data_IF_625255553276
#
_entry.id   IF_625255553276
#
_cell.length_a   1.000
_cell.length_b   1.000
_cell.length_c   1.000
_cell.angle_alpha   90.00
_cell.angle_beta   90.00
_cell.angle_gamma   90.00
#
_symmetry.space_group_name_H-M   'P 1'
#
loop_
_entity.id
_entity.type
_entity.pdbx_description
1 polymer ?
#
# COMPACT_ATOMS: atom_id res chain seq x y z
N UNK A 1 15.80 -2.98 -12.12
CA UNK A 1 15.44 -1.68 -11.44
C UNK A 1 13.55 -2.03 -11.08
N UNK A 2 12.99 -2.92 -9.97
CA UNK A 2 11.50 -2.51 -9.70
C UNK A 2 10.80 -1.98 -9.50
N UNK A 3 9.70 -1.62 -10.27
CA UNK A 3 8.75 -0.51 -10.20
C UNK A 3 7.69 -1.17 -9.95
N UNK A 4 7.63 0.15 -8.81
CA UNK A 4 6.24 -0.04 -7.85
C UNK A 4 5.02 0.94 -9.01
N UNK A 5 3.85 0.01 -9.23
CA UNK A 5 2.95 1.06 -9.29
C UNK A 5 1.61 0.70 -8.29
N UNK A 6 0.84 2.10 -7.95
CA UNK A 6 0.20 2.26 -6.96
C UNK A 6 -1.30 2.73 -7.34
N UNK A 7 -2.33 1.98 -7.81
CA UNK A 7 -3.30 2.56 -7.79
C UNK A 7 -4.58 2.74 -6.57
N UNK A 8 -4.98 4.07 -6.10
CA UNK A 8 -5.90 4.25 -4.95
C UNK A 8 -7.33 4.15 -5.57
N UNK A 9 -8.12 3.55 -5.42
CA UNK A 9 -9.42 3.37 -5.80
C UNK A 9 -10.29 4.05 -4.52
N UNK A 10 -11.46 4.71 -4.74
CA UNK A 10 -12.33 4.87 -4.06
C UNK A 10 -13.56 3.98 -4.00
N UNK A 11 -13.86 3.99 -3.32
CA UNK A 11 -14.93 2.61 -2.90
C UNK A 11 -15.98 3.40 -2.11
N UNK A 12 -17.13 3.64 -2.34
CA UNK A 12 -18.20 4.52 -2.01
C UNK A 12 -17.96 5.42 -1.38
N UNK A 13 -18.56 6.09 -0.24
CA UNK A 13 -18.22 7.43 0.25
C UNK A 13 -16.89 7.25 1.23
N UNK A 14 -16.66 6.38 1.97
CA UNK A 14 -16.13 6.46 2.96
C UNK A 14 -14.75 5.13 3.03
N UNK A 15 -14.68 4.58 1.92
CA UNK A 15 -13.40 3.58 2.18
C UNK A 15 -12.86 3.70 0.54
N UNK A 16 -11.47 3.42 0.75
CA UNK A 16 -10.39 3.77 -0.38
C UNK A 16 -9.79 2.26 -0.35
N UNK A 17 -9.35 1.71 -1.41
CA UNK A 17 -8.23 0.66 -1.55
C UNK A 17 -7.10 0.98 -2.38
N UNK A 18 -6.10 1.35 -1.62
CA UNK A 18 -4.92 1.22 -2.72
C UNK A 18 -4.63 -0.51 -2.83
N UNK A 19 -4.37 -0.64 -4.12
CA UNK A 19 -3.43 -1.35 -4.84
C UNK A 19 -2.15 -0.91 -4.71
N UNK A 20 -1.31 -1.79 -4.28
CA UNK A 20 0.46 -2.12 -4.16
C UNK A 20 1.07 -3.32 -5.46
N UNK A 21 1.30 -2.66 -6.73
CA UNK A 21 1.94 -4.30 -7.60
C UNK A 21 3.29 -3.54 -7.78
N UNK A 22 4.34 -4.94 -7.56
CA UNK A 22 5.44 -5.01 -7.89
C UNK A 22 6.15 -5.90 -8.88
N UNK A 23 6.70 -5.07 -9.89
CA UNK A 23 7.87 -5.76 -11.00
C UNK A 23 8.86 -6.09 -10.25
N UNK A 24 9.61 -7.18 -9.82
CA UNK A 24 11.17 -7.34 -9.92
C UNK A 24 11.60 -8.36 -10.67
N UNK A 25 12.84 -8.42 -11.15
CA UNK A 25 14.04 -9.06 -11.59
C UNK A 25 14.76 -9.75 -10.79
N UNK A 26 14.71 -11.01 -10.70
CA UNK A 26 15.69 -12.23 -9.88
C UNK A 26 15.16 -12.32 -8.82
N UNK A 27 14.06 -12.46 -8.25
CA UNK A 27 13.63 -13.04 -7.21
C UNK A 27 12.71 -14.10 -7.53
N UNK A 28 13.19 -15.25 -6.42
CA UNK A 28 12.13 -16.29 -6.83
C UNK A 28 10.62 -16.22 -6.41
N UNK A 29 9.35 -16.69 -6.92
CA UNK A 29 8.54 -16.62 -7.07
C UNK A 29 7.95 -16.99 -5.29
N UNK A 30 9.10 -17.31 -4.65
CA UNK A 30 8.65 -18.02 -3.54
C UNK A 30 8.90 -17.53 -2.49
N UNK A 31 9.73 -16.29 -2.49
CA UNK A 31 11.08 -15.69 -1.51
C UNK A 31 9.79 -14.45 -0.67
N UNK A 32 9.90 -14.64 0.48
CA UNK A 32 8.95 -13.81 1.75
C UNK A 32 9.13 -12.36 1.25
N UNK A 33 7.64 -11.96 1.61
CA UNK A 33 7.51 -10.44 1.07
C UNK A 33 6.85 -10.25 2.16
N UNK A 34 7.02 -8.78 2.18
CA UNK A 34 6.19 -8.06 3.86
C UNK A 34 5.57 -6.71 3.11
N UNK A 35 4.94 -6.26 3.03
CA UNK A 35 3.65 -5.66 1.99
C UNK A 35 3.50 -4.58 3.65
N UNK A 36 4.19 -3.33 3.54
CA UNK A 36 3.41 -2.50 4.32
C UNK A 36 3.00 -1.30 4.35
N UNK A 37 2.24 0.02 4.97
CA UNK A 37 1.62 0.39 4.99
C UNK A 37 1.67 1.52 6.25
N UNK A 38 1.66 2.69 6.07
CA UNK A 38 1.39 4.05 7.26
C UNK A 38 1.13 5.10 6.35
N UNK A 39 -0.22 5.29 7.16
CA UNK A 39 -0.37 6.93 6.60
C UNK A 39 -0.31 7.75 8.12
N UNK A 40 -0.53 9.05 7.92
CA UNK A 40 0.56 10.01 8.58
C UNK A 40 -0.63 11.37 9.12
N UNK A 41 -2.36 10.84 8.85
CA UNK A 41 -3.04 11.78 9.38
C UNK A 41 -4.20 10.90 9.67
N UNK A 42 -4.94 11.73 10.77
CA UNK A 42 -6.17 10.86 11.73
C UNK A 42 -7.53 10.63 10.36
N UNK A 43 -7.25 11.66 9.36
CA UNK A 43 -8.59 11.68 8.53
C UNK A 43 -8.46 9.89 7.92
N UNK A 44 -7.59 9.06 8.20
CA UNK A 44 -7.63 7.57 6.76
C UNK A 44 -7.40 6.85 8.51
N UNK A 45 -7.90 5.74 8.62
CA UNK A 45 -7.30 4.52 8.96
C UNK A 45 -7.29 3.71 7.88
N UNK A 46 -5.83 2.61 8.36
CA UNK A 46 -6.21 1.32 7.79
C UNK A 46 -6.76 0.19 8.24
N UNK A 47 -7.80 -0.53 7.45
CA UNK A 47 -8.42 -1.28 8.28
C UNK A 47 -7.98 -2.85 8.01
N UNK A 48 -7.63 -3.55 9.14
CA UNK A 48 -6.74 -4.65 9.30
C UNK A 48 -5.75 -4.24 9.56
N UNK A 49 -4.52 -5.63 9.11
CA UNK A 49 -3.21 -5.42 9.42
C UNK A 49 -2.70 -4.39 8.67
N UNK A 50 -1.40 -3.46 9.26
CA UNK A 50 -0.65 -2.45 8.06
C UNK A 50 0.69 -3.46 7.83
N UNK A 51 0.82 -4.44 8.02
CA UNK A 51 1.57 -5.32 7.26
C UNK A 51 1.26 -6.30 6.83
N UNK A 52 1.43 -7.15 5.64
CA UNK A 52 1.01 -8.32 5.11
C UNK A 52 2.07 -9.03 4.63
N UNK A 53 2.13 -10.46 5.07
CA UNK A 53 2.91 -11.42 5.02
C UNK A 53 2.53 -12.13 3.37
N UNK A 54 3.28 -12.15 2.20
CA UNK A 54 3.08 -12.77 1.16
C UNK A 54 4.49 -13.04 0.77
N UNK A 55 4.30 -13.96 -0.69
CA UNK A 55 5.16 -14.65 -1.23
C UNK A 55 4.99 -13.61 -2.75
N UNK A 56 6.71 -13.22 -3.00
CA UNK A 56 6.87 -12.49 -4.10
C UNK A 56 6.06 -12.69 -5.19
N UNK A 57 5.67 -14.06 -5.75
CA UNK A 57 5.14 -14.34 -6.64
C UNK A 57 3.11 -13.89 -6.65
N UNK A 58 2.99 -13.28 -5.51
CA UNK A 58 1.99 -12.99 -5.53
C UNK A 58 1.89 -11.57 -6.40
N UNK A 59 2.74 -10.74 -6.64
CA UNK A 59 2.90 -9.18 -7.24
C UNK A 59 2.12 -8.68 -7.21
N UNK A 60 1.40 -9.10 -6.53
CA UNK A 60 -0.33 -7.13 -6.14
C UNK A 60 -0.42 -7.82 -4.29
N UNK A 61 -0.66 -6.63 -3.77
CA UNK A 61 -1.44 -6.61 -2.39
C UNK A 61 -2.14 -5.52 -2.30
N UNK A 62 -3.31 -5.50 -1.71
CA UNK A 62 -4.00 -4.61 -1.58
C UNK A 62 -4.24 -4.12 0.03
N UNK A 63 -4.41 -2.68 0.18
CA UNK A 63 -4.77 -2.34 1.78
C UNK A 63 -6.07 -1.78 1.47
N UNK A 64 -6.95 -1.90 2.57
CA UNK A 64 -8.21 -1.34 2.71
C UNK A 64 -8.11 0.21 3.92
N UNK A 65 -8.43 1.57 3.15
CA UNK A 65 -8.10 2.73 3.99
C UNK A 65 -9.67 3.00 4.10
N UNK A 66 -10.47 3.55 5.77
CA UNK A 66 -11.22 3.98 5.96
C UNK A 66 -11.25 5.43 6.15
N UNK A 67 -12.04 6.08 5.31
CA UNK A 67 -12.07 7.69 5.32
C UNK A 67 -12.74 8.08 6.95
N UNK A 68 -12.51 9.07 7.81
CA UNK A 68 -13.13 9.57 8.91
C UNK A 68 -13.49 11.39 8.39
N UNK A 69 -12.87 12.14 7.74
CA UNK A 69 -12.60 13.16 7.62
C UNK A 69 -12.30 13.17 6.28
N UNK A 70 -13.38 14.34 5.08
CA UNK A 70 -13.32 14.09 3.95
C UNK A 70 -12.73 15.88 3.85
N UNK A 71 -11.79 16.07 2.75
CA UNK A 71 -11.78 17.11 2.26
C UNK A 71 -9.87 17.33 2.69
N UNK A 72 -9.11 16.12 3.06
CA UNK A 72 -8.23 16.62 3.97
C UNK A 72 -6.96 15.90 3.25
N UNK A 73 -5.78 16.66 3.45
CA UNK A 73 -4.84 16.34 2.35
C UNK A 73 -4.05 15.09 3.43
N UNK A 74 -4.23 13.81 2.61
CA UNK A 74 -3.35 12.72 3.47
C UNK A 74 -2.54 12.57 2.97
N UNK A 75 -1.41 12.18 3.57
CA UNK A 75 -0.14 11.14 3.57
C UNK A 75 0.12 9.86 3.51
N UNK A 76 0.54 8.99 2.51
CA UNK A 76 0.55 7.73 3.22
C UNK A 76 1.84 7.03 2.48
N UNK A 77 2.43 6.82 3.97
CA UNK A 77 4.26 5.53 3.32
C UNK A 77 3.83 4.09 3.23
N UNK A 78 3.97 3.54 1.62
CA UNK A 78 3.57 1.93 1.75
C UNK A 78 5.49 1.49 0.75
N UNK A 79 4.68 0.29 0.65
CA UNK A 79 5.61 -0.57 -0.09
C UNK A 79 6.10 -2.11 0.54
N UNK A 80 6.77 -2.95 -0.04
CA UNK A 80 7.09 -3.86 -0.13
C UNK A 80 8.54 -3.92 0.51
N UNK A 81 8.65 -4.71 1.47
CA UNK A 81 9.95 -5.21 2.29
C UNK A 81 10.55 -6.53 1.65
N UNK A 82 11.09 -6.49 0.81
CA UNK A 82 11.86 -7.24 -0.17
C UNK A 82 13.23 -6.96 -0.43
N UNK A 83 14.10 -6.50 -0.04
CA UNK A 83 15.19 -5.63 -0.85
C UNK A 83 14.82 -4.71 -1.16
N UNK A 84 14.22 -3.66 -1.77
CA UNK A 84 13.43 -2.74 -2.26
C UNK A 84 12.95 -1.87 -0.56
N UNK A 85 13.63 -1.02 -0.23
CA UNK A 85 12.81 -0.09 0.33
C UNK A 85 11.76 0.61 0.59
N UNK A 86 11.16 0.49 1.90
CA UNK A 86 9.57 0.75 2.55
C UNK A 86 9.92 2.41 1.85
N UNK A 87 9.67 3.27 1.19
CA UNK A 87 10.34 4.71 0.55
C UNK A 87 9.14 4.91 -0.13
N UNK A 88 8.16 4.11 -1.06
CA UNK A 88 6.89 5.39 -1.47
C UNK A 88 6.51 5.98 -0.92
N UNK A 89 5.60 7.05 -1.02
CA UNK A 89 4.54 7.96 -0.63
C UNK A 89 3.26 7.83 -1.61
N UNK A 90 2.58 7.94 -1.13
CA UNK A 90 1.25 8.87 -1.58
C UNK A 90 0.78 9.55 -0.87
N UNK A 91 0.10 11.10 -1.83
CA UNK A 91 -0.66 11.91 -1.65
C UNK A 91 -1.72 11.91 -1.92
N UNK A 92 -2.68 11.68 -1.50
CA UNK A 92 -4.38 12.03 -1.75
C UNK A 92 -4.98 13.18 -1.21
N UNK A 93 -6.47 13.74 -1.52
CA UNK A 93 -7.14 14.07 -0.78
C UNK A 93 -8.53 13.47 -0.60
N UNK A 94 -8.69 13.33 1.17
CA UNK A 94 -10.12 12.32 1.49
C UNK A 94 -11.84 12.93 0.58
#
# INVERSE_FOLDING_TARGET
MSKLCNQLKKVGQDRLILKIEWDGLNEAEDEPVKARIKCFSKAVTVIGPNVQHMVFGNRTTQFELKVHKKNVNVQCRFGVIDIIKFKNFIGFRT
#
